data_IF_392953847994
#
_entry.id   IF_392953847994
#
_cell.length_a   1.000
_cell.length_b   1.000
_cell.length_c   1.000
_cell.angle_alpha   90.00
_cell.angle_beta   90.00
_cell.angle_gamma   90.00
#
_symmetry.space_group_name_H-M   'P 1'
#
loop_
_entity.id
_entity.type
_entity.pdbx_description
1 polymer ?
#
# COMPACT_ATOMS: atom_id res chain seq x y z
N UNK A 1 18.36 -1.96 -15.75
CA UNK A 1 17.55 -3.00 -15.14
C UNK A 1 18.44 -3.47 -13.74
N UNK A 2 17.37 -3.57 -12.36
CA UNK A 2 17.97 -4.47 -11.12
C UNK A 2 17.96 -6.01 -11.59
N UNK A 3 18.94 -7.15 -11.41
CA UNK A 3 18.74 -8.64 -10.82
C UNK A 3 19.19 -8.78 -9.57
N UNK A 4 17.97 -8.63 -8.71
CA UNK A 4 17.99 -9.64 -7.35
C UNK A 4 19.00 -10.49 -6.96
N UNK A 5 18.43 -11.66 -8.19
CA UNK A 5 19.49 -12.64 -8.23
C UNK A 5 20.59 -12.68 -8.25
N UNK A 6 21.06 -12.21 -9.48
CA UNK A 6 22.46 -12.00 -10.27
C UNK A 6 23.97 -11.28 -9.28
N UNK A 7 22.68 -10.47 -8.71
CA UNK A 7 23.13 -8.93 -7.80
C UNK A 7 24.18 -8.41 -8.41
N UNK A 8 23.10 -7.52 -9.54
CA UNK A 8 23.92 -6.74 -10.71
C UNK A 8 22.79 -6.14 -11.26
N UNK A 9 23.60 -4.26 -11.35
CA UNK A 9 22.31 -3.51 -12.13
C UNK A 9 23.20 -3.71 -13.37
N UNK A 10 22.37 -3.71 -14.20
CA UNK A 10 22.60 -3.04 -15.84
C UNK A 10 22.29 -1.83 -16.16
N UNK A 11 22.95 -0.74 -16.38
CA UNK A 11 22.74 0.54 -16.83
C UNK A 11 22.61 0.40 -18.23
N UNK A 12 21.65 0.63 -19.04
CA UNK A 12 21.57 1.12 -20.18
C UNK A 12 21.71 2.70 -20.96
N UNK A 13 22.28 2.94 -21.49
CA UNK A 13 22.33 4.08 -22.36
C UNK A 13 21.79 3.88 -23.72
N UNK A 14 21.66 5.40 -24.54
CA UNK A 14 21.66 5.15 -26.09
C UNK A 14 22.79 4.67 -26.48
N UNK A 15 24.21 4.41 -26.67
CA UNK A 15 25.22 3.98 -27.20
C UNK A 15 25.84 2.61 -26.60
N UNK A 16 25.28 2.27 -24.95
CA UNK A 16 25.88 1.11 -25.04
C UNK A 16 25.03 0.61 -23.48
N UNK A 17 25.45 -0.65 -23.02
CA UNK A 17 25.05 -1.06 -21.60
C UNK A 17 26.58 -1.27 -20.91
N UNK A 18 26.32 -1.22 -19.40
CA UNK A 18 27.23 -1.22 -18.38
C UNK A 18 26.71 -2.19 -17.40
N UNK A 19 27.18 -3.28 -16.91
CA UNK A 19 26.73 -4.13 -15.94
C UNK A 19 27.55 -3.52 -14.26
N UNK A 20 27.15 -3.29 -13.82
CA UNK A 20 27.56 -2.92 -12.50
C UNK A 20 27.43 -3.76 -11.32
N UNK A 21 28.62 -4.70 -10.89
CA UNK A 21 27.92 -5.63 -9.64
C UNK A 21 27.64 -4.92 -8.49
N UNK A 22 26.72 -5.42 -7.71
CA UNK A 22 25.99 -5.00 -6.20
C UNK A 22 26.60 -5.69 -5.43
N UNK A 23 27.14 -5.17 -4.37
CA UNK A 23 27.37 -5.51 -3.04
C UNK A 23 26.42 -5.19 -2.07
N UNK A 24 26.03 -6.31 -1.52
CA UNK A 24 24.99 -6.84 -0.23
C UNK A 24 25.65 -6.42 0.39
N UNK A 25 25.16 -5.30 1.31
CA UNK A 25 25.75 -4.84 2.84
C UNK A 25 24.92 -5.62 3.90
N UNK A 26 25.93 -6.37 4.92
CA UNK A 26 25.11 -7.50 5.41
C UNK A 26 24.28 -6.79 6.52
N UNK A 27 23.42 -6.93 6.44
CA UNK A 27 22.20 -6.95 7.33
C UNK A 27 22.36 -7.36 8.62
N UNK A 28 22.59 -6.04 9.71
CA UNK A 28 22.37 -6.72 11.03
C UNK A 28 21.25 -6.95 11.95
N UNK A 29 19.81 -6.10 11.17
CA UNK A 29 18.78 -6.29 11.60
C UNK A 29 17.92 -5.56 10.62
N UNK A 30 16.51 -6.15 8.93
CA UNK A 30 16.25 -5.13 8.74
C UNK A 30 17.21 -4.58 7.44
N UNK A 31 15.82 -3.98 7.20
CA UNK A 31 16.07 -3.13 5.33
C UNK A 31 17.73 -2.23 6.00
N UNK A 32 18.17 -2.03 5.06
CA UNK A 32 19.21 -1.33 5.48
C UNK A 32 18.95 0.49 4.88
N UNK A 33 18.67 0.90 6.17
CA UNK A 33 18.08 2.20 5.93
C UNK A 33 19.35 2.96 6.09
N UNK A 34 19.41 4.13 5.11
CA UNK A 34 20.29 4.75 4.77
C UNK A 34 19.66 6.41 5.47
N UNK A 35 19.71 6.99 6.52
CA UNK A 35 19.57 8.32 7.11
C UNK A 35 19.80 9.42 6.09
N UNK A 36 19.22 9.97 5.97
CA UNK A 36 19.43 11.47 5.30
C UNK A 36 20.72 12.20 5.54
N UNK A 37 20.97 12.27 6.55
CA UNK A 37 22.64 12.65 7.45
C UNK A 37 23.55 11.96 6.42
N UNK A 38 23.82 11.08 6.19
CA UNK A 38 24.97 9.63 5.67
C UNK A 38 24.83 9.95 3.91
N UNK A 39 24.27 10.27 3.35
CA UNK A 39 23.41 10.52 2.29
C UNK A 39 24.50 12.06 1.98
N UNK A 40 23.79 12.85 2.65
CA UNK A 40 24.94 14.04 2.56
C UNK A 40 26.17 14.41 3.06
N UNK A 41 26.30 13.48 3.64
CA UNK A 41 28.33 13.20 4.10
C UNK A 41 28.96 12.94 3.22
N UNK A 42 27.88 11.61 2.17
CA UNK A 42 29.05 11.16 1.42
C UNK A 42 28.86 12.12 -0.36
N UNK A 43 27.55 12.77 -0.48
CA UNK A 43 27.81 14.08 -1.33
C UNK A 43 28.97 15.39 -0.61
N UNK A 44 29.05 15.62 0.54
CA UNK A 44 30.05 16.77 0.72
C UNK A 44 31.77 16.00 0.67
N UNK A 45 31.59 14.77 0.61
CA UNK A 45 33.22 14.33 0.91
C UNK A 45 33.22 13.94 -1.19
N UNK A 46 32.56 14.56 -1.98
CA UNK A 46 32.58 15.03 -3.28
C UNK A 46 32.35 13.21 -4.03
N UNK A 47 32.39 12.29 -3.30
CA UNK A 47 32.07 10.94 -3.98
C UNK A 47 30.83 10.84 -4.73
N UNK A 48 31.27 10.21 -6.09
CA UNK A 48 30.04 9.94 -6.76
C UNK A 48 29.01 9.30 -6.39
N UNK A 49 27.26 9.82 -6.06
CA UNK A 49 26.49 9.34 -5.58
C UNK A 49 25.14 9.40 -6.12
N UNK A 50 24.79 7.97 -6.98
CA UNK A 50 23.88 8.07 -8.14
C UNK A 50 22.36 7.41 -7.31
N UNK A 51 21.27 8.07 -7.54
CA UNK A 51 19.88 7.58 -7.15
C UNK A 51 19.50 6.97 -8.10
N UNK A 52 19.08 5.45 -8.34
CA UNK A 52 18.33 4.62 -8.98
C UNK A 52 17.13 4.58 -8.01
N UNK A 53 15.68 4.67 -8.53
CA UNK A 53 14.36 4.07 -8.52
C UNK A 53 13.78 3.28 -9.47
N UNK A 54 13.55 2.32 -8.77
CA UNK A 54 12.73 0.79 -9.71
C UNK A 54 11.37 1.89 -10.37
N UNK A 55 10.93 2.52 -11.35
CA UNK A 55 10.09 3.18 -11.93
C UNK A 55 9.85 1.35 -12.70
N UNK A 56 7.76 1.24 -11.99
CA UNK A 56 7.75 0.33 -12.65
C UNK A 56 6.78 0.89 -13.57
N UNK A 57 7.04 0.23 -14.60
CA UNK A 57 6.30 0.76 -15.85
C UNK A 57 5.00 0.65 -15.26
N UNK A 58 4.26 1.88 -15.58
CA UNK A 58 2.81 1.60 -16.62
C UNK A 58 2.49 0.55 -17.40
N UNK A 59 3.06 -0.15 -18.18
CA UNK A 59 2.90 -1.09 -19.08
C UNK A 59 3.23 -2.55 -17.66
N UNK A 60 1.86 -2.55 -16.86
CA UNK A 60 1.87 -3.73 -17.19
C UNK A 60 1.86 -4.50 -18.50
N UNK A 61 3.00 -5.40 -18.72
CA UNK A 61 3.69 -6.45 -19.21
C UNK A 61 2.44 -7.65 -18.97
N UNK A 62 1.44 -7.81 -19.80
CA UNK A 62 0.36 -8.52 -20.09
C UNK A 62 0.77 -10.17 -20.31
N UNK A 63 1.97 -10.43 -19.34
CA UNK A 63 2.17 -11.36 -18.12
C UNK A 63 0.76 -11.50 -17.73
N UNK A 64 -0.59 -11.81 -18.53
CA UNK A 64 -1.51 -12.39 -17.85
C UNK A 64 -1.04 -14.11 -17.08
N UNK A 65 -0.28 -13.45 -16.08
CA UNK A 65 -0.57 -14.48 -14.85
C UNK A 65 -1.63 -15.02 -14.98
N UNK A 66 -2.43 -16.22 -15.71
CA UNK A 66 -3.59 -16.81 -15.18
C UNK A 66 -3.83 -16.22 -13.66
N UNK A 67 -4.70 -16.05 -12.65
CA UNK A 67 -4.86 -16.74 -11.45
C UNK A 67 -5.09 -17.70 -11.21
N UNK A 68 -4.71 -18.27 -10.49
CA UNK A 68 -4.63 -19.70 -9.84
C UNK A 68 -6.18 -20.18 -10.28
N UNK A 69 -6.85 -20.96 -10.45
CA UNK A 69 -8.08 -21.37 -11.03
C UNK A 69 -9.31 -20.93 -9.39
N UNK A 70 -8.65 -21.27 -8.14
CA UNK A 70 -8.83 -21.23 -6.49
C UNK A 70 -9.22 -19.93 -6.65
N UNK A 71 -7.99 -18.61 -7.00
CA UNK A 71 -7.94 -17.29 -6.48
C UNK A 71 -9.35 -16.77 -7.66
N UNK A 72 -9.56 -17.34 -8.75
CA UNK A 72 -10.31 -17.25 -10.02
C UNK A 72 -12.17 -17.31 -9.13
N UNK A 73 -12.39 -18.75 -8.59
CA UNK A 73 -13.61 -18.88 -8.26
C UNK A 73 -13.69 -17.96 -6.83
N UNK A 74 -12.70 -17.99 -5.94
CA UNK A 74 -12.89 -17.12 -4.98
C UNK A 74 -13.23 -15.28 -5.05
N UNK A 75 -12.95 -15.05 -6.52
CA UNK A 75 -13.39 -13.43 -6.62
C UNK A 75 -14.55 -13.52 -7.30
N UNK A 76 -14.79 -14.66 -8.35
CA UNK A 76 -16.30 -15.15 -9.08
C UNK A 76 -17.60 -14.74 -7.78
N UNK A 77 -17.20 -15.96 -6.58
CA UNK A 77 -18.03 -16.01 -5.60
C UNK A 77 -18.28 -14.66 -4.57
N UNK A 78 -17.33 -13.63 -5.21
CA UNK A 78 -17.19 -12.42 -3.84
C UNK A 78 -17.31 -10.91 -4.65
N UNK A 79 -17.69 -11.15 -6.21
CA UNK A 79 -18.16 -10.19 -6.79
C UNK A 79 -18.74 -8.76 -6.33
N UNK A 80 -19.58 -9.09 -5.63
CA UNK A 80 -20.42 -8.18 -5.19
C UNK A 80 -19.92 -7.50 -3.87
N UNK A 81 -18.59 -8.01 -3.19
CA UNK A 81 -17.98 -7.23 -2.35
C UNK A 81 -17.16 -6.32 -2.75
N UNK A 82 -16.50 -6.72 -3.85
CA UNK A 82 -15.10 -5.69 -4.84
C UNK A 82 -16.24 -5.11 -5.64
N UNK A 83 -17.43 -3.98 -5.30
CA UNK A 83 -17.71 -3.29 -6.81
C UNK A 83 -17.06 -1.89 -6.89
N UNK A 84 -16.76 -1.24 -7.77
CA UNK A 84 -16.11 -0.05 -7.95
C UNK A 84 -16.69 1.07 -7.49
N UNK A 85 -17.91 0.87 -7.56
CA UNK A 85 -18.71 2.23 -6.64
C UNK A 85 -19.45 1.41 -5.31
N UNK A 86 -19.47 1.81 -4.13
CA UNK A 86 -19.89 1.68 -3.13
C UNK A 86 -21.76 1.99 -3.60
N UNK A 87 -22.50 0.64 -3.05
CA UNK A 87 -23.83 0.59 -3.43
C UNK A 87 -24.39 1.54 -2.46
N UNK A 88 -25.57 2.48 -3.23
CA UNK A 88 -26.61 3.42 -2.49
C UNK A 88 -27.26 2.79 -1.49
N UNK A 89 -27.41 1.62 -1.29
CA UNK A 89 -28.10 0.89 -0.19
C UNK A 89 -27.30 0.78 1.38
N UNK A 90 -27.95 0.84 2.57
CA UNK A 90 -27.36 0.12 3.59
C UNK A 90 -27.15 -1.36 3.57
N UNK A 91 -26.21 -1.81 3.78
CA UNK A 91 -25.61 -3.13 3.71
C UNK A 91 -27.18 -3.42 4.83
N UNK A 92 -27.57 -4.57 5.08
CA UNK A 92 -28.52 -5.54 5.61
C UNK A 92 -27.98 -5.54 6.97
N UNK A 93 -28.85 -5.35 8.09
CA UNK A 93 -28.67 -4.70 9.68
C UNK A 93 -28.42 -6.58 10.29
N UNK A 94 -27.25 -6.32 10.48
CA UNK A 94 -26.62 -7.61 11.37
C UNK A 94 -27.67 -8.61 12.20
N UNK A 95 -27.38 -9.41 12.36
CA UNK A 95 -27.64 -10.29 13.15
C UNK A 95 -27.54 -10.11 14.84
N UNK A 96 -26.56 -8.94 15.38
CA UNK A 96 -26.48 -8.96 16.31
C UNK A 96 -27.04 -6.79 16.00
N UNK A 97 -27.67 -6.27 16.87
CA UNK A 97 -27.42 -5.21 17.13
C UNK A 97 -26.48 -4.97 18.30
N UNK A 98 -25.62 -3.56 18.44
CA UNK A 98 -25.33 -3.41 19.44
C UNK A 98 -26.00 -1.92 20.21
N UNK A 99 -26.40 -2.84 20.92
CA UNK A 99 -27.08 -1.85 22.11
C UNK A 99 -25.85 -0.64 22.78
N UNK A 100 -25.75 0.58 22.47
CA UNK A 100 -24.86 1.27 23.21
C UNK A 100 -25.52 1.78 24.61
N UNK A 101 -25.26 1.18 25.55
CA UNK A 101 -25.64 1.46 27.15
C UNK A 101 -25.18 3.10 27.81
N UNK A 102 -26.41 3.46 27.91
CA UNK A 102 -26.09 5.39 28.46
C UNK A 102 -26.43 5.38 29.96
N UNK A 103 -25.38 6.25 30.08
CA UNK A 103 -25.55 6.35 31.62
C UNK A 103 -26.77 7.59 32.06
N UNK A 104 -27.57 7.18 32.72
CA UNK A 104 -28.91 7.54 33.49
C UNK A 104 -28.62 9.26 33.02
N UNK A 105 -29.63 9.95 32.31
CA UNK A 105 -28.83 11.77 32.31
C UNK A 105 -27.93 12.11 30.94
N UNK A 106 -27.38 11.01 30.52
CA UNK A 106 -27.06 11.48 29.34
C UNK A 106 -27.61 12.21 28.42
N UNK A 107 -26.57 13.42 28.03
CA UNK A 107 -26.86 14.30 26.84
C UNK A 107 -26.39 13.91 25.46
N UNK A 108 -27.22 14.45 24.83
CA UNK A 108 -26.50 13.90 23.20
C UNK A 108 -25.36 15.01 22.78
N UNK A 109 -23.93 14.41 22.42
CA UNK A 109 -22.97 16.01 22.13
C UNK A 109 -23.76 16.69 20.66
N UNK A 110 -24.60 16.95 20.49
CA UNK A 110 -25.09 17.87 19.64
C UNK A 110 -27.04 17.52 19.88
N UNK A 111 -27.27 18.66 20.41
CA UNK A 111 -29.00 18.69 20.60
C UNK A 111 -29.55 19.85 19.37
N UNK A 112 -29.84 19.27 18.52
CA UNK A 112 -31.10 19.74 18.09
C UNK A 112 -32.96 20.11 18.82
N UNK A 113 -33.02 21.36 19.54
CA UNK A 113 -34.04 20.98 20.67
C UNK A 113 -35.55 20.38 20.39
N UNK A 114 -36.09 20.10 19.13
CA UNK A 114 -37.12 19.40 18.55
C UNK A 114 -37.54 18.06 18.55
N UNK A 115 -35.83 17.45 18.88
CA UNK A 115 -36.26 15.86 19.03
C UNK A 115 -36.91 15.21 20.45
N UNK A 116 -36.45 15.81 21.16
CA UNK A 116 -36.51 15.23 22.80
C UNK A 116 -38.14 15.74 22.97
N UNK A 117 -38.63 16.15 22.68
CA UNK A 117 -40.21 16.18 23.49
C UNK A 117 -41.01 15.03 22.57
N UNK A 118 -41.00 14.28 22.02
CA UNK A 118 -41.35 13.37 21.62
C UNK A 118 -41.56 11.70 21.66
N UNK A 119 -40.42 11.05 22.31
CA UNK A 119 -40.07 10.50 23.33
C UNK A 119 -40.35 9.98 24.40
N UNK A 120 -40.96 11.36 25.19
CA UNK A 120 -41.23 10.89 26.52
C UNK A 120 -42.54 10.28 27.28
#
# INVERSE_FOLDING_TARGET
MIDPNLQQLMVMEREGSCIVPLVKVPKKDGYAHLSAIQIVKGLKKGASTFLATIASSKEDHGATESLPLIIETVLEENKDIMLDELLKTLPPRREVDHKIELEAGAKPPHMNLTAWLHSS
#
